data_IF_475841121754
#
_entry.id   IF_475841121754
#
_cell.length_a   1.000
_cell.length_b   1.000
_cell.length_c   1.000
_cell.angle_alpha   90.00
_cell.angle_beta   90.00
_cell.angle_gamma   90.00
#
_symmetry.space_group_name_H-M   'P 1'
#
loop_
_entity.id
_entity.type
_entity.pdbx_description
1 polymer ?
#
# COMPACT_ATOMS: atom_id res chain seq x y z
N UNK A 1 -9.45 16.99 24.97
CA UNK A 1 -8.42 17.24 23.76
C UNK A 1 -8.12 16.31 23.50
N UNK A 2 -8.15 14.65 24.17
CA UNK A 2 -7.46 13.04 23.71
C UNK A 2 -8.42 12.91 22.88
N UNK A 3 -9.63 13.10 22.69
CA UNK A 3 -10.67 12.97 21.75
C UNK A 3 -10.36 13.35 20.39
N UNK A 4 -10.27 14.55 20.42
CA UNK A 4 -9.96 15.26 19.16
C UNK A 4 -8.83 14.66 18.00
N UNK A 5 -8.11 14.52 19.36
CA UNK A 5 -6.66 14.23 18.55
C UNK A 5 -6.48 12.75 18.28
N UNK A 6 -7.27 11.85 18.84
CA UNK A 6 -7.45 10.50 18.30
C UNK A 6 -8.19 10.81 17.09
N UNK A 7 -9.28 11.32 16.71
CA UNK A 7 -9.52 12.19 15.32
C UNK A 7 -9.07 12.61 14.35
N UNK A 8 -8.12 13.09 14.43
CA UNK A 8 -7.31 13.52 13.93
C UNK A 8 -5.89 12.88 13.61
N UNK A 9 -5.83 11.92 14.14
CA UNK A 9 -4.78 10.76 14.05
C UNK A 9 -5.30 9.83 12.70
N UNK A 10 -6.50 9.38 13.25
CA UNK A 10 -7.99 8.68 12.21
C UNK A 10 -7.22 9.70 11.06
N UNK A 11 -8.08 10.64 10.59
CA UNK A 11 -7.74 11.46 9.50
C UNK A 11 -6.23 11.33 8.74
N UNK A 12 -5.68 11.63 9.70
CA UNK A 12 -3.92 11.42 8.97
C UNK A 12 -3.98 10.09 8.65
N UNK A 13 -4.52 8.86 9.41
CA UNK A 13 -3.95 7.77 8.74
C UNK A 13 -4.39 7.49 7.35
N UNK A 14 -6.19 8.04 7.40
CA UNK A 14 -6.56 7.82 6.20
C UNK A 14 -5.72 8.67 4.61
N UNK A 15 -5.54 10.04 5.00
CA UNK A 15 -4.76 10.68 4.00
C UNK A 15 -3.21 9.91 3.85
N UNK A 16 -2.58 9.12 4.86
CA UNK A 16 -1.81 8.41 4.34
C UNK A 16 -1.78 7.29 3.40
N UNK A 17 -2.66 6.07 3.73
CA UNK A 17 -3.49 5.73 3.08
C UNK A 17 -3.58 5.91 1.90
N UNK A 18 -4.51 7.11 1.04
CA UNK A 18 -4.74 7.32 0.19
C UNK A 18 -3.52 7.67 -0.48
N UNK A 19 -2.88 8.35 0.16
CA UNK A 19 -0.92 8.82 -0.17
C UNK A 19 -0.03 7.79 -0.85
N UNK A 20 -0.24 6.46 -0.36
CA UNK A 20 -0.04 5.29 -0.52
C UNK A 20 -0.66 4.73 -1.80
N UNK A 21 -1.64 4.88 -1.90
CA UNK A 21 -2.65 4.42 -3.47
C UNK A 21 -1.88 4.67 -4.43
N UNK A 22 -2.38 6.07 -4.03
CA UNK A 22 -1.69 7.33 -5.08
C UNK A 22 -0.20 6.98 -5.85
N UNK A 23 0.83 6.52 -4.88
CA UNK A 23 2.05 6.41 -5.34
C UNK A 23 1.96 5.15 -6.27
N UNK A 24 1.27 4.04 -5.57
CA UNK A 24 1.14 3.23 -6.44
C UNK A 24 0.97 2.94 -7.31
N UNK A 25 -0.29 3.88 -8.20
CA UNK A 25 -0.95 3.71 -8.78
C UNK A 25 -0.19 4.96 -10.48
N UNK A 26 1.02 5.65 -9.17
CA UNK A 26 1.62 6.64 -10.00
C UNK A 26 2.88 5.89 -10.58
N UNK A 27 3.19 5.38 -10.01
CA UNK A 27 4.86 4.51 -10.38
C UNK A 27 4.25 3.61 -11.50
N UNK A 28 3.04 2.72 -10.69
CA UNK A 28 3.10 1.24 -11.51
C UNK A 28 1.72 1.42 -12.63
N UNK A 29 0.68 1.42 -11.85
CA UNK A 29 -0.89 1.04 -12.81
C UNK A 29 -0.91 2.21 -14.06
N UNK A 30 -0.64 3.11 -13.73
CA UNK A 30 -1.62 4.07 -14.92
C UNK A 30 0.12 4.25 -15.82
N UNK A 31 1.37 4.50 -16.31
CA UNK A 31 2.20 4.28 -16.52
C UNK A 31 2.10 3.09 -17.90
N UNK A 32 1.69 1.59 -16.65
CA UNK A 32 1.48 0.40 -17.84
C UNK A 32 0.21 0.73 -18.65
N UNK A 33 -0.76 1.23 -18.06
CA UNK A 33 -2.17 1.20 -18.87
C UNK A 33 -1.71 2.18 -20.14
N UNK A 34 -0.71 3.41 -20.01
CA UNK A 34 -0.82 4.26 -20.81
C UNK A 34 0.29 3.94 -21.89
N UNK A 35 0.99 2.99 -21.69
CA UNK A 35 1.91 2.71 -22.37
C UNK A 35 1.17 1.03 -23.19
N UNK A 36 0.51 0.99 -22.39
CA UNK A 36 -0.17 -0.23 -23.46
C UNK A 36 -1.12 0.34 -24.20
N UNK A 37 -1.73 1.24 -23.71
CA UNK A 37 -3.18 2.09 -24.70
C UNK A 37 -2.47 2.68 -26.16
N UNK A 38 -0.71 3.16 -25.68
CA UNK A 38 -0.24 4.04 -27.13
C UNK A 38 0.53 2.79 -27.49
N UNK A 39 0.85 2.04 -27.52
CA UNK A 39 0.94 0.78 -28.26
C UNK A 39 -0.25 0.78 -29.18
N UNK A 40 -1.29 0.28 -28.56
CA UNK A 40 -2.48 -0.44 -29.23
C UNK A 40 -3.50 0.82 -30.23
N UNK A 41 -3.41 1.86 -30.12
CA UNK A 41 -3.06 3.43 -30.91
C UNK A 41 -2.27 3.36 -31.59
N UNK A 42 -0.94 3.02 -31.81
CA UNK A 42 -0.23 3.73 -32.31
C UNK A 42 0.04 2.37 -33.34
N UNK A 43 -0.33 0.89 -32.91
CA UNK A 43 -0.56 -0.25 -33.80
C UNK A 43 -2.12 -0.15 -35.08
N UNK A 44 -3.28 0.42 -34.02
CA UNK A 44 -4.33 0.77 -34.91
C UNK A 44 -4.47 2.52 -35.79
N UNK A 45 -3.45 2.92 -35.72
CA UNK A 45 -3.11 4.15 -36.84
C UNK A 45 -2.90 3.52 -38.14
N UNK A 46 -1.89 2.59 -37.50
CA UNK A 46 -0.71 2.24 -38.83
C UNK A 46 -1.79 1.13 -39.81
N UNK A 47 -2.62 0.38 -39.16
CA UNK A 47 -3.80 -0.37 -39.56
C UNK A 47 -4.43 0.24 -40.36
N UNK A 48 -5.26 1.58 -40.13
CA UNK A 48 -5.84 2.81 -40.56
C UNK A 48 -5.11 3.31 -42.09
N UNK A 49 -3.75 3.76 -41.58
CA UNK A 49 -3.18 4.30 -42.56
C UNK A 49 -2.91 2.80 -43.97
N UNK A 50 -2.52 1.78 -43.65
CA UNK A 50 -2.50 0.99 -44.83
C UNK A 50 -4.07 0.87 -45.12
N UNK A 51 -5.16 0.60 -44.63
CA UNK A 51 -6.45 0.90 -45.66
C UNK A 51 -6.83 1.72 -45.98
N UNK A 52 -6.52 3.10 -45.67
CA UNK A 52 -6.57 3.91 -46.79
C UNK A 52 -5.25 4.39 -47.88
N UNK A 53 -4.42 3.76 -47.47
CA UNK A 53 -3.13 3.68 -48.74
C UNK A 53 -3.32 2.67 -50.03
N UNK A 54 -4.42 1.47 -49.69
CA UNK A 54 -4.98 0.44 -50.10
C UNK A 54 -6.38 0.62 -50.53
N UNK A 55 -6.89 2.04 -50.43
CA UNK A 55 -8.65 2.30 -50.64
C UNK A 55 -9.03 1.73 -51.61
N UNK A 56 -10.12 0.69 -51.55
CA UNK A 56 -10.59 0.08 -52.77
C UNK A 56 -10.33 -1.04 -53.22
N UNK A 57 -9.32 -1.73 -52.99
CA UNK A 57 -8.02 -2.74 -53.51
C UNK A 57 -8.72 -3.75 -52.99
N UNK A 58 -9.10 -4.69 -53.34
CA UNK A 58 -9.24 -6.20 -53.07
C UNK A 58 -8.96 -7.50 -53.78
N UNK A 59 -8.22 -7.99 -53.15
CA UNK A 59 -7.75 -9.52 -53.77
C UNK A 59 -7.91 -10.59 -53.54
N UNK A 60 -8.26 -11.44 -54.10
CA UNK A 60 -8.79 -12.67 -53.99
C UNK A 60 -8.08 -13.63 -54.99
N UNK A 61 -7.66 -15.28 -54.86
CA UNK A 61 -7.13 -16.07 -55.62
C UNK A 61 -5.98 -15.66 -56.54
N UNK A 62 -4.77 -14.07 -56.14
CA UNK A 62 -4.11 -13.75 -57.04
C UNK A 62 -5.00 -12.87 -57.90
N UNK A 63 -5.67 -12.66 -58.04
CA UNK A 63 -6.16 -11.93 -59.08
C UNK A 63 -7.06 -9.68 -58.28
N UNK A 64 -6.75 -8.82 -58.68
CA UNK A 64 -6.74 -7.75 -57.90
C UNK A 64 -8.55 -7.10 -58.42
N UNK A 65 -9.11 -6.75 -57.79
CA UNK A 65 -10.60 -6.07 -58.12
C UNK A 65 -10.25 -4.28 -57.35
N UNK A 66 -10.84 -3.85 -58.09
CA UNK A 66 -10.77 -2.52 -58.08
C UNK A 66 -12.48 -2.23 -57.32
N UNK A 67 -12.85 -1.82 -55.95
CA UNK A 67 -13.92 -2.14 -55.51
C UNK A 67 -14.22 -0.37 -55.45
N UNK A 68 -14.10 0.61 -56.48
CA UNK A 68 -14.32 1.85 -56.49
C UNK A 68 -15.33 1.87 -57.95
N UNK A 69 -14.85 1.00 -58.83
CA UNK A 69 -15.60 0.57 -59.95
C UNK A 69 -16.48 -0.62 -59.87
N UNK A 70 -17.84 -0.23 -60.14
CA UNK A 70 -18.69 -1.09 -60.18
C UNK A 70 -19.59 -1.95 -60.54
N UNK A 71 -18.56 -2.36 -61.50
CA UNK A 71 -18.40 -3.98 -62.33
C UNK A 71 -17.52 -4.76 -61.88
N UNK A 72 -16.17 -4.11 -61.33
CA UNK A 72 -15.27 -4.73 -60.42
C UNK A 72 -16.33 -5.07 -59.32
N UNK A 73 -16.21 -4.16 -58.75
CA UNK A 73 -16.80 -4.73 -57.48
C UNK A 73 -18.04 -5.65 -57.04
N UNK A 74 -18.58 -5.55 -58.12
CA UNK A 74 -19.75 -6.76 -58.38
C UNK A 74 -19.10 -7.72 -58.90
N UNK A 75 -17.90 -7.81 -59.33
CA UNK A 75 -17.18 -9.18 -59.95
C UNK A 75 -16.24 -9.76 -58.62
N UNK A 76 -15.44 -8.74 -57.61
CA UNK A 76 -15.02 -9.13 -56.30
C UNK A 76 -15.95 -9.36 -55.21
N UNK A 77 -17.28 -9.01 -55.46
CA UNK A 77 -18.09 -9.82 -54.73
C UNK A 77 -18.19 -11.38 -54.50
N UNK A 78 -18.60 -11.74 -56.04
CA UNK A 78 -19.37 -12.93 -56.57
C UNK A 78 -17.97 -13.53 -56.03
N UNK A 79 -16.48 -13.41 -56.70
CA UNK A 79 -15.61 -14.20 -56.18
C UNK A 79 -15.46 -14.44 -54.35
N UNK A 80 -15.46 -13.06 -53.74
CA UNK A 80 -15.34 -13.45 -52.44
C UNK A 80 -16.44 -14.39 -51.77
N UNK A 81 -17.47 -14.08 -52.80
CA UNK A 81 -18.46 -15.03 -51.80
C UNK A 81 -18.30 -16.96 -52.14
N UNK A 82 -17.69 -16.73 -53.31
CA UNK A 82 -17.72 -18.33 -53.90
C UNK A 82 -16.42 -18.74 -52.94
N UNK A 83 -15.15 -17.40 -52.65
CA UNK A 83 -14.02 -18.53 -51.80
C UNK A 83 -14.67 -18.82 -50.14
N UNK A 84 -15.61 -17.79 -49.56
CA UNK A 84 -16.08 -18.11 -48.31
C UNK A 84 -17.19 -19.15 -48.25
N UNK A 85 -18.08 -19.67 -49.41
CA UNK A 85 -18.59 -20.56 -49.90
C UNK A 85 -18.16 -21.72 -50.24
N UNK A 86 -16.82 -22.17 -50.64
CA UNK A 86 -15.84 -22.79 -50.80
C UNK A 86 -15.68 -24.27 -49.45
N UNK A 87 -16.15 -25.42 -50.10
CA UNK A 87 -16.08 -26.37 -49.01
C UNK A 87 -14.66 -26.55 -48.17
N UNK A 88 -13.34 -26.39 -49.13
CA UNK A 88 -12.35 -26.73 -48.32
C UNK A 88 -12.37 -25.54 -47.23
N UNK A 89 -12.01 -24.28 -48.09
CA UNK A 89 -12.40 -23.26 -47.04
C UNK A 89 -13.33 -23.44 -46.07
N UNK A 90 -14.67 -23.73 -45.93
CA UNK A 90 -15.51 -23.85 -44.81
C UNK A 90 -14.88 -25.01 -44.17
N UNK A 91 -14.92 -26.39 -44.39
CA UNK A 91 -14.31 -27.49 -43.55
C UNK A 91 -12.63 -26.85 -42.78
N UNK A 92 -11.63 -26.23 -42.95
CA UNK A 92 -10.67 -25.77 -42.73
C UNK A 92 -11.16 -24.60 -41.75
N UNK A 93 -11.92 -23.94 -42.14
CA UNK A 93 -12.45 -22.66 -40.67
C UNK A 93 -13.05 -23.20 -40.03
N UNK A 94 -13.56 -24.19 -39.61
CA UNK A 94 -14.44 -25.14 -38.46
C UNK A 94 -13.42 -25.19 -37.57
N UNK A 95 -12.08 -25.26 -37.95
CA UNK A 95 -10.90 -25.45 -36.97
C UNK A 95 -9.78 -24.76 -36.33
N UNK A 96 -9.97 -23.78 -37.61
CA UNK A 96 -8.65 -22.69 -37.62
C UNK A 96 -8.89 -21.23 -38.38
N UNK A 97 -8.62 -20.29 -38.21
CA UNK A 97 -8.45 -19.17 -39.18
C UNK A 97 -7.96 -19.25 -40.39
N UNK A 98 -8.44 -19.28 -41.31
CA UNK A 98 -8.23 -19.84 -43.21
C UNK A 98 -7.77 -18.14 -43.45
N UNK A 99 -6.95 -18.09 -44.37
CA UNK A 99 -6.58 -16.73 -45.27
C UNK A 99 -7.24 -17.19 -46.77
N UNK A 100 -8.09 -15.92 -46.57
CA UNK A 100 -8.82 -16.04 -48.46
C UNK A 100 -8.17 -15.14 -49.21
N UNK A 101 -7.98 -14.00 -48.78
CA UNK A 101 -6.79 -12.95 -49.97
C UNK A 101 -6.73 -11.51 -48.93
N UNK A 102 -7.07 -10.44 -49.74
CA UNK A 102 -6.11 -9.33 -49.02
C UNK A 102 -7.30 -8.00 -49.07
N UNK A 103 -7.80 -7.57 -48.04
CA UNK A 103 -8.70 -6.27 -48.08
C UNK A 103 -7.89 -4.87 -47.78
N UNK A 104 -8.07 -4.30 -48.91
CA UNK A 104 -6.81 -2.49 -48.91
C UNK A 104 -5.55 -2.59 -48.02
N UNK A 105 -4.80 -3.76 -48.29
CA UNK A 105 -4.02 -4.41 -47.67
C UNK A 105 -3.62 -4.90 -46.53
N UNK A 106 -4.97 -5.28 -45.89
CA UNK A 106 -4.54 -6.12 -45.05
C UNK A 106 -4.90 -7.76 -44.91
N UNK A 107 -4.92 -8.65 -44.66
CA UNK A 107 -5.02 -10.05 -44.55
C UNK A 107 -6.38 -10.21 -44.13
N UNK A 108 -7.28 -10.52 -44.98
CA UNK A 108 -8.29 -10.96 -45.32
C UNK A 108 -8.62 -12.66 -44.47
N UNK A 109 -8.97 -13.23 -43.90
CA UNK A 109 -9.17 -14.64 -43.25
C UNK A 109 -10.53 -14.53 -42.50
N UNK A 110 -11.12 -15.73 -43.15
CA UNK A 110 -12.30 -16.33 -42.43
C UNK A 110 -12.30 -17.55 -41.32
N UNK A 111 -13.19 -17.54 -40.52
CA UNK A 111 -13.16 -18.63 -39.39
C UNK A 111 -15.19 -18.82 -38.95
N UNK A 112 -15.12 -20.11 -38.20
CA UNK A 112 -16.56 -20.51 -38.12
C UNK A 112 -16.02 -20.09 -36.39
N UNK A 113 -17.23 -18.96 -35.92
CA UNK A 113 -17.37 -18.99 -34.81
C UNK A 113 -18.61 -20.23 -33.56
N UNK A 114 -17.25 -21.00 -33.14
CA UNK A 114 -18.31 -21.81 -32.26
C UNK A 114 -19.45 -21.80 -31.71
N UNK A 115 -19.42 -20.80 -30.75
CA UNK A 115 -20.04 -20.41 -29.37
C UNK A 115 -21.03 -19.58 -29.66
N UNK A 116 -20.84 -18.45 -30.69
CA UNK A 116 -21.84 -17.60 -31.72
C UNK A 116 -22.78 -18.62 -33.14
N UNK A 117 -22.25 -19.61 -33.41
CA UNK A 117 -22.67 -20.18 -34.36
C UNK A 117 -22.82 -19.04 -35.64
N UNK A 118 -21.83 -18.20 -35.86
CA UNK A 118 -21.65 -17.21 -37.30
C UNK A 118 -20.27 -17.55 -37.90
N UNK A 119 -20.16 -16.99 -38.70
CA UNK A 119 -18.91 -17.36 -39.83
C UNK A 119 -18.38 -15.65 -39.29
N UNK A 120 -17.03 -15.86 -38.96
CA UNK A 120 -16.53 -14.84 -38.62
C UNK A 120 -15.42 -14.54 -39.81
N UNK A 121 -15.40 -13.21 -40.14
CA UNK A 121 -14.00 -12.31 -41.20
C UNK A 121 -13.14 -11.77 -39.61
N UNK A 122 -12.12 -12.06 -40.71
CA UNK A 122 -11.08 -11.14 -39.94
C UNK A 122 -9.68 -10.00 -40.85
N UNK A 123 -9.92 -9.42 -40.61
CA UNK A 123 -8.98 -8.18 -40.91
C UNK A 123 -7.73 -7.84 -40.27
N UNK A 124 -6.88 -8.64 -40.98
CA UNK A 124 -5.50 -9.02 -40.15
C UNK A 124 -4.26 -8.24 -40.31
N UNK A 125 -3.93 -6.89 -39.50
CA UNK A 125 -2.51 -5.47 -39.74
C UNK A 125 -1.78 -5.98 -38.81
N UNK A 126 -1.61 -5.04 -37.99
CA UNK A 126 -0.66 -5.33 -36.66
C UNK A 126 -1.69 -5.94 -35.49
N UNK A 127 -2.74 -5.41 -35.80
CA UNK A 127 -4.03 -6.28 -34.94
C UNK A 127 -5.09 -7.01 -35.80
N UNK A 128 -5.72 -7.64 -35.32
CA UNK A 128 -6.86 -8.76 -35.39
C UNK A 128 -8.18 -7.76 -35.58
N UNK A 129 -8.80 -7.83 -36.61
CA UNK A 129 -9.99 -6.57 -36.49
C UNK A 129 -11.08 -7.94 -36.80
N UNK A 130 -12.06 -7.66 -35.98
CA UNK A 130 -13.04 -8.96 -36.13
C UNK A 130 -14.67 -8.32 -36.74
N UNK A 131 -15.20 -9.55 -38.03
CA UNK A 131 -16.59 -8.59 -38.58
C UNK A 131 -17.23 -10.20 -38.67
N UNK A 132 -18.71 -9.75 -38.91
CA UNK A 132 -19.18 -11.28 -39.13
C UNK A 132 -20.13 -11.34 -40.31
N UNK A 133 -19.56 -12.55 -41.33
CA UNK A 133 -20.04 -12.44 -42.49
C UNK A 133 -20.72 -13.46 -42.76
N UNK A 134 -22.17 -12.93 -43.20
CA UNK A 134 -23.50 -13.15 -43.55
C UNK A 134 -23.39 -13.92 -44.90
N UNK A 135 -22.95 -15.10 -45.24
CA UNK A 135 -23.19 -16.04 -46.25
C UNK A 135 -24.52 -15.38 -47.52
N UNK A 136 -25.48 -15.19 -47.24
CA UNK A 136 -26.90 -14.45 -47.74
C UNK A 136 -26.76 -13.81 -48.41
N UNK A 137 -25.51 -12.60 -48.27
CA UNK A 137 -25.43 -11.56 -48.82
C UNK A 137 -24.35 -11.04 -49.99
N UNK A 138 -24.05 -10.81 -51.24
CA UNK A 138 -22.89 -10.85 -51.92
C UNK A 138 -22.35 -9.49 -51.88
N UNK A 139 -22.99 -8.08 -51.89
CA UNK A 139 -22.18 -7.05 -52.32
C UNK A 139 -22.54 -6.35 -50.78
N UNK A 140 -22.92 -7.17 -49.69
CA UNK A 140 -23.35 -6.75 -47.91
C UNK A 140 -21.93 -7.33 -47.70
N UNK A 141 -21.24 -8.01 -47.54
CA UNK A 141 -19.81 -8.35 -47.05
C UNK A 141 -18.84 -7.47 -47.39
N UNK A 142 -18.22 -6.53 -48.61
CA UNK A 142 -17.78 -5.37 -48.61
C UNK A 142 -18.44 -4.01 -47.56
N UNK A 143 -19.43 -4.19 -48.03
CA UNK A 143 -19.65 -2.95 -46.99
C UNK A 143 -19.47 -3.61 -45.44
N UNK A 144 -19.79 -4.69 -45.06
CA UNK A 144 -19.76 -4.97 -43.78
C UNK A 144 -17.50 -4.96 -43.58
N UNK A 145 -17.37 -5.26 -44.52
CA UNK A 145 -15.22 -5.32 -43.93
C UNK A 145 -15.44 -3.28 -44.56
N UNK A 146 -15.78 -2.33 -45.45
CA UNK A 146 -15.85 -0.82 -45.09
C UNK A 146 -16.18 -0.41 -43.97
N UNK A 147 -17.38 -0.95 -43.36
CA UNK A 147 -17.64 -0.37 -41.97
C UNK A 147 -16.47 -1.06 -41.10
N UNK A 148 -16.22 -2.73 -40.82
CA UNK A 148 -14.87 -2.66 -39.99
C UNK A 148 -14.38 -1.91 -40.13
N UNK A 149 -13.13 -1.20 -41.07
CA UNK A 149 -12.15 -0.09 -40.94
C UNK A 149 -12.78 1.46 -40.73
N UNK A 150 -14.20 1.45 -41.17
CA UNK A 150 -14.70 2.49 -40.23
C UNK A 150 -14.65 2.68 -38.88
N UNK A 151 -14.79 1.47 -38.10
CA UNK A 151 -14.85 0.79 -36.89
C UNK A 151 -13.11 1.42 -36.40
N UNK A 152 -12.57 0.96 -37.00
CA UNK A 152 -10.60 1.36 -36.88
C UNK A 152 -10.26 2.95 -36.28
N UNK A 153 -11.02 3.36 -37.28
CA UNK A 153 -11.09 5.23 -37.28
C UNK A 153 -11.91 5.37 -35.80
N UNK A 154 -13.11 4.94 -35.52
CA UNK A 154 -14.03 5.03 -34.30
C UNK A 154 -12.89 4.95 -33.11
N UNK A 155 -12.23 3.40 -32.85
CA UNK A 155 -11.73 3.36 -31.80
C UNK A 155 -10.20 3.79 -31.74
N UNK A 156 -9.64 4.38 -32.72
CA UNK A 156 -8.07 5.53 -32.71
C UNK A 156 -9.01 6.46 -32.21
N UNK A 157 -9.87 7.30 -32.45
CA UNK A 157 -10.16 8.30 -31.73
C UNK A 157 -10.15 8.54 -30.37
N UNK A 158 -11.51 6.59 -30.46
CA UNK A 158 -11.57 6.58 -28.24
C UNK A 158 -10.48 6.36 -27.84
N UNK A 159 -9.60 5.68 -28.57
CA UNK A 159 -8.68 5.44 -27.33
C UNK A 159 -7.53 6.41 -27.36
N UNK A 160 -7.22 7.37 -28.35
CA UNK A 160 -6.43 8.84 -27.75
C UNK A 160 -7.27 9.63 -26.86
N UNK A 161 -8.22 9.47 -26.86
CA UNK A 161 -9.35 10.61 -25.71
C UNK A 161 -9.11 9.53 -24.43
N UNK A 162 -9.32 8.49 -24.42
CA UNK A 162 -8.95 7.49 -23.28
C UNK A 162 -7.44 7.83 -23.00
N UNK A 163 -6.55 8.06 -23.62
CA UNK A 163 -5.03 7.74 -23.38
C UNK A 163 -4.46 9.75 -23.08
N UNK A 164 -4.91 10.38 -23.74
CA UNK A 164 -5.25 12.10 -22.95
C UNK A 164 -6.08 12.04 -21.80
N UNK A 165 -6.89 11.52 -21.51
CA UNK A 165 -7.64 11.28 -19.56
C UNK A 165 -6.79 10.85 -18.63
N UNK A 166 -5.92 9.56 -19.08
CA UNK A 166 -5.36 9.23 -18.30
C UNK A 166 -3.93 9.68 -17.90
N UNK A 167 -3.83 10.09 -19.11
CA UNK A 167 -2.49 11.22 -18.99
C UNK A 167 -2.59 12.63 -18.10
N UNK A 168 -3.75 12.59 -18.20
CA UNK A 168 -3.94 13.92 -17.50
C UNK A 168 -4.13 13.62 -16.09
N UNK A 169 -4.99 12.68 -15.58
CA UNK A 169 -5.34 12.26 -14.40
C UNK A 169 -3.77 11.97 -13.59
N UNK A 170 -2.71 11.00 -14.32
CA UNK A 170 -1.35 10.84 -13.56
C UNK A 170 -0.87 12.21 -13.41
N UNK A 171 -1.14 13.59 -14.18
CA UNK A 171 -0.62 14.47 -13.40
C UNK A 171 -1.00 15.30 -12.29
N UNK A 172 -2.49 14.93 -12.32
CA UNK A 172 -3.39 15.34 -11.18
C UNK A 172 -2.79 14.74 -10.19
N UNK A 173 -2.72 13.38 -10.33
CA UNK A 173 -2.25 12.54 -9.32
C UNK A 173 -1.00 12.80 -8.24
N UNK A 174 0.01 13.32 -9.48
CA UNK A 174 1.37 13.78 -9.02
C UNK A 174 1.27 14.58 -8.09
N UNK A 175 0.38 15.85 -8.87
CA UNK A 175 0.63 17.21 -8.08
C UNK A 175 -0.64 16.90 -6.63
N UNK A 176 -1.45 15.80 -6.37
CA UNK A 176 -1.82 15.33 -5.25
C UNK A 176 -0.99 14.68 -4.24
N UNK A 177 0.01 14.03 -4.57
CA UNK A 177 0.75 13.49 -4.04
C UNK A 177 1.69 14.37 -3.24
N UNK A 178 1.84 15.73 -3.91
CA UNK A 178 2.63 16.46 -3.07
C UNK A 178 2.17 17.30 -2.00
N UNK A 179 0.79 17.78 -2.04
CA UNK A 179 -0.03 18.35 -1.27
C UNK A 179 -0.21 17.90 0.22
N UNK A 180 0.39 18.58 1.47
CA UNK A 180 0.49 17.89 2.76
C UNK A 180 -0.79 17.67 3.17
N UNK A 181 -0.82 17.08 4.30
CA UNK A 181 -1.72 16.89 5.45
C UNK A 181 -1.84 18.60 6.20
N UNK A 182 -3.48 18.76 5.77
CA UNK A 182 -3.33 20.38 6.25
C UNK A 182 -4.27 20.82 7.30
N UNK A 183 -3.86 19.49 8.22
CA UNK A 183 -4.29 19.64 9.82
C UNK A 183 -3.20 19.50 10.33
N UNK A 184 -1.62 19.57 9.79
CA UNK A 184 -0.51 19.00 10.55
C UNK A 184 -0.33 19.93 11.34
N UNK A 185 -0.33 21.30 11.81
CA UNK A 185 0.33 21.77 12.70
C UNK A 185 -0.76 21.61 14.05
N UNK A 186 -1.82 21.38 13.28
CA UNK A 186 -3.07 21.64 14.63
C UNK A 186 -3.36 20.11 15.54
N UNK A 187 -2.19 18.91 14.66
CA UNK A 187 -2.28 17.88 15.27
C UNK A 187 -1.53 17.75 16.04
N UNK A 188 -0.26 18.86 15.44
CA UNK A 188 1.65 18.74 16.73
C UNK A 188 1.00 19.30 17.42
N UNK A 189 0.47 20.89 17.35
CA UNK A 189 -0.02 21.68 18.68
C UNK A 189 -0.53 20.83 19.50
N UNK A 190 -1.65 20.37 19.63
CA UNK A 190 -2.69 19.74 20.55
C UNK A 190 -1.56 18.47 21.02
N UNK A 191 -0.76 18.03 20.25
CA UNK A 191 0.23 16.65 20.63
C UNK A 191 1.06 17.39 21.75
N UNK A 192 1.73 17.92 21.38
CA UNK A 192 2.61 18.98 22.35
C UNK A 192 1.65 19.29 24.12
N UNK A 193 0.54 19.86 23.29
CA UNK A 193 0.20 20.59 24.77
C UNK A 193 -0.38 19.77 25.35
N UNK A 194 -0.84 18.07 24.86
CA UNK A 194 -1.26 16.87 25.86
C UNK A 194 0.13 16.30 26.46
N UNK A 195 1.33 16.04 25.47
CA UNK A 195 2.42 15.64 26.68
C UNK A 195 2.70 16.54 27.86
N UNK A 196 2.76 17.91 27.41
CA UNK A 196 3.19 18.86 28.56
C UNK A 196 2.17 18.80 30.06
N UNK A 197 0.41 18.60 29.01
CA UNK A 197 0.24 18.44 30.66
C UNK A 197 -0.11 16.89 31.25
N UNK A 198 0.62 16.10 29.89
CA UNK A 198 1.06 14.50 30.83
C UNK A 198 1.99 15.01 32.08
N UNK A 199 2.81 15.20 31.53
CA UNK A 199 4.43 15.94 32.06
C UNK A 199 4.10 16.32 33.42
N UNK A 200 3.10 17.54 33.16
CA UNK A 200 2.76 18.51 34.78
C UNK A 200 2.22 17.45 35.42
N UNK A 201 1.03 16.47 34.88
CA UNK A 201 0.15 15.71 35.61
C UNK A 201 0.94 14.52 37.03
N UNK A 202 2.42 14.50 36.19
CA UNK A 202 3.13 13.47 36.26
C UNK A 202 3.91 14.03 37.82
N UNK A 203 4.13 15.17 37.30
CA UNK A 203 4.96 16.38 38.34
C UNK A 203 4.56 16.45 39.46
N UNK A 204 3.21 16.93 39.66
CA UNK A 204 1.91 16.95 40.15
C UNK A 204 2.00 15.83 40.98
N UNK A 205 1.57 14.62 41.19
CA UNK A 205 1.89 13.70 41.30
C UNK A 205 3.11 12.94 42.15
N UNK A 206 3.99 13.46 42.02
CA UNK A 206 5.61 13.57 42.41
C UNK A 206 5.69 14.15 43.87
N UNK A 207 4.89 15.26 43.54
CA UNK A 207 5.04 16.41 44.87
C UNK A 207 3.77 16.48 45.78
N UNK A 208 3.10 15.33 45.13
CA UNK A 208 1.78 15.25 46.39
C UNK A 208 2.01 14.37 47.71
N UNK A 209 2.18 14.56 48.56
CA UNK A 209 2.42 13.92 50.00
C UNK A 209 1.82 12.69 49.85
N UNK A 210 0.59 12.62 49.41
CA UNK A 210 -0.59 11.34 49.34
C UNK A 210 0.24 10.50 49.14
N UNK A 211 1.07 10.07 47.91
CA UNK A 211 1.73 9.31 47.40
C UNK A 211 2.50 8.52 48.28
N UNK A 212 3.50 9.55 48.50
CA UNK A 212 5.11 8.90 49.32
C UNK A 212 4.52 8.87 50.58
N UNK A 213 2.78 9.01 51.47
CA UNK A 213 2.37 8.68 53.08
C UNK A 213 1.92 6.88 52.49
N UNK A 214 0.87 6.98 51.10
CA UNK A 214 0.23 5.94 51.22
C UNK A 214 1.28 4.83 50.79
N UNK A 215 3.13 5.34 50.28
CA UNK A 215 3.39 4.02 49.85
C UNK A 215 4.33 3.70 51.67
N UNK A 216 4.78 4.89 52.48
CA UNK A 216 4.46 4.46 53.52
C UNK A 216 3.94 3.41 54.66
N UNK A 217 2.58 4.10 54.48
CA UNK A 217 1.94 3.03 54.78
C UNK A 217 2.00 1.55 54.32
N UNK A 218 2.07 1.55 53.14
CA UNK A 218 1.94 -0.37 52.82
C UNK A 218 3.76 -0.77 53.25
N UNK A 219 4.70 0.19 52.72
CA UNK A 219 5.95 -0.39 53.39
C UNK A 219 5.78 -0.86 54.99
N UNK A 220 5.11 -0.15 55.64
CA UNK A 220 5.30 -0.28 57.02
C UNK A 220 4.43 -1.54 57.16
N UNK A 221 3.44 -1.92 56.68
CA UNK A 221 2.43 -2.98 56.32
C UNK A 221 2.80 -4.29 55.83
N UNK A 222 4.03 -4.22 54.89
CA UNK A 222 4.81 -5.34 54.38
C UNK A 222 5.80 -5.90 55.57
N UNK A 223 6.40 -4.76 55.64
CA UNK A 223 8.14 -5.21 56.12
C UNK A 223 8.15 -4.48 57.34
N UNK A 224 7.29 -5.00 58.35
CA UNK A 224 7.12 -4.21 59.67
C UNK A 224 8.20 -4.81 60.30
N UNK A 225 8.67 -5.49 60.43
CA UNK A 225 9.81 -6.12 61.70
C UNK A 225 11.49 -5.43 61.04
N UNK A 226 10.94 -5.14 60.02
CA UNK A 226 12.38 -4.32 59.46
C UNK A 226 12.28 -3.02 59.87
N UNK A 227 11.04 -2.12 59.61
CA UNK A 227 10.71 -0.43 59.69
C UNK A 227 10.48 -0.47 61.35
N UNK A 228 10.66 -1.29 61.97
CA UNK A 228 10.55 -1.32 63.13
C UNK A 228 11.92 -1.72 64.03
N UNK A 229 12.88 -1.86 63.31
CA UNK A 229 14.06 -2.54 63.46
C UNK A 229 14.06 -3.54 64.26
N UNK A 230 13.55 -4.55 64.26
CA UNK A 230 13.23 -5.96 65.05
C UNK A 230 14.83 -6.76 64.06
N UNK A 231 14.70 -6.33 62.82
CA UNK A 231 15.63 -6.96 62.11
C UNK A 231 16.17 -6.18 60.94
N UNK A 232 17.64 -5.63 60.31
CA UNK A 232 18.43 -4.71 59.75
C UNK A 232 17.92 -5.58 58.14
N UNK A 233 17.76 -6.85 58.34
CA UNK A 233 17.52 -7.67 56.66
C UNK A 233 16.77 -8.72 56.74
N UNK A 234 15.94 -8.67 55.55
CA UNK A 234 15.69 -9.80 55.74
C UNK A 234 15.58 -10.86 53.99
N UNK A 235 15.52 -11.52 53.60
CA UNK A 235 15.77 -12.46 52.37
C UNK A 235 14.53 -13.06 52.24
N UNK A 236 13.67 -13.54 50.91
CA UNK A 236 12.47 -13.96 50.63
C UNK A 236 12.86 -14.63 49.52
N UNK A 237 12.45 -15.86 49.65
CA UNK A 237 13.02 -17.32 48.90
C UNK A 237 11.67 -17.67 48.35
N UNK A 238 11.20 -18.00 47.37
CA UNK A 238 10.02 -18.96 46.88
C UNK A 238 10.69 -19.89 46.62
N UNK A 239 9.62 -20.93 46.87
CA UNK A 239 10.14 -22.70 46.53
C UNK A 239 10.32 -22.89 45.11
N UNK A 240 11.14 -23.21 44.67
CA UNK A 240 11.58 -23.54 43.06
C UNK A 240 13.19 -22.98 43.50
N UNK A 241 14.01 -23.25 42.08
CA UNK A 241 14.84 -22.67 41.69
C UNK A 241 15.23 -22.09 40.64
N UNK A 242 13.72 -21.31 40.35
CA UNK A 242 13.27 -20.32 39.23
C UNK A 242 12.93 -18.76 39.34
N UNK A 243 13.05 -18.77 40.74
CA UNK A 243 13.10 -17.29 41.55
C UNK A 243 13.94 -16.61 41.50
N UNK A 244 14.73 -15.53 41.37
CA UNK A 244 15.33 -14.56 42.00
C UNK A 244 15.22 -14.19 43.37
N UNK A 245 15.73 -14.46 44.50
CA UNK A 245 15.62 -13.86 46.22
C UNK A 245 15.80 -12.41 46.04
N UNK A 246 14.06 -12.24 46.49
CA UNK A 246 13.68 -10.62 46.92
C UNK A 246 14.63 -10.33 48.13
N UNK A 247 15.24 -8.90 48.33
CA UNK A 247 16.34 -8.61 49.50
C UNK A 247 15.24 -7.30 49.88
N UNK A 248 15.11 -7.45 51.04
CA UNK A 248 14.69 -5.96 51.58
C UNK A 248 15.44 -5.89 52.68
N UNK A 249 16.58 -4.75 52.95
CA UNK A 249 17.30 -4.00 53.97
C UNK A 249 17.15 -2.77 54.15
N UNK A 250 17.86 -2.74 55.65
CA UNK A 250 17.97 -1.17 56.47
C UNK A 250 18.45 -0.94 56.53
N UNK A 251 19.35 0.67 55.82
CA UNK A 251 20.52 1.11 56.03
C UNK A 251 19.83 2.60 57.01
N UNK A 252 20.35 2.95 58.59
CA UNK A 252 20.01 4.25 58.29
C UNK A 252 18.45 4.53 58.17
N UNK A 253 18.14 5.02 57.36
CA UNK A 253 16.66 5.80 57.04
C UNK A 253 16.56 5.82 55.77
N UNK A 254 17.46 4.63 54.97
CA UNK A 254 17.43 4.20 53.72
C UNK A 254 16.68 2.77 53.87
N UNK A 255 15.92 2.31 53.39
CA UNK A 255 15.26 1.10 52.72
C UNK A 255 15.33 0.52 51.42
N UNK A 256 16.28 -0.56 51.49
CA UNK A 256 16.42 -0.73 49.70
C UNK A 256 15.43 -2.45 49.87
N UNK A 257 15.04 -2.25 48.43
CA UNK A 257 14.28 -3.35 48.03
C UNK A 257 14.61 -3.55 46.80
N UNK A 258 15.45 -5.29 46.72
CA UNK A 258 16.03 -5.87 45.45
C UNK A 258 16.01 -6.70 44.83
N UNK A 259 15.63 -6.90 43.91
CA UNK A 259 16.51 -8.90 43.53
C UNK A 259 17.85 -8.91 43.27
N UNK A 260 18.78 -9.47 42.99
CA UNK A 260 20.17 -9.84 42.35
C UNK A 260 20.41 -11.07 41.76
N UNK A 261 20.91 -11.02 41.08
CA UNK A 261 21.34 -12.00 40.63
C UNK A 261 23.02 -12.29 40.31
N UNK A 262 24.34 -13.25 39.92
CA UNK A 262 24.99 -13.30 39.40
C UNK A 262 25.12 -13.47 38.11
N UNK A 263 26.11 -12.73 37.53
CA UNK A 263 26.55 -12.41 35.95
C UNK A 263 27.49 -12.33 35.34
N UNK A 264 28.54 -13.56 35.09
CA UNK A 264 30.08 -13.41 34.58
C UNK A 264 30.90 -13.03 35.68
N UNK A 265 30.50 -13.72 37.41
CA UNK A 265 30.76 -13.41 38.32
C UNK A 265 30.22 -11.70 39.15
N UNK A 266 30.24 -11.37 38.41
CA UNK A 266 29.76 -9.73 39.04
C UNK A 266 28.18 -9.75 39.32
N UNK A 267 27.60 -8.66 40.39
CA UNK A 267 26.40 -8.81 40.96
C UNK A 267 25.88 -8.22 40.31
N UNK A 268 24.49 -8.59 39.69
CA UNK A 268 23.71 -7.47 39.00
C UNK A 268 22.14 -7.11 39.40
N UNK A 269 21.86 -6.47 39.66
CA UNK A 269 20.66 -5.88 40.54
C UNK A 269 19.64 -5.95 39.34
N UNK A 270 18.14 -6.17 39.81
CA UNK A 270 16.86 -6.78 38.89
C UNK A 270 15.77 -6.82 39.61
N UNK A 271 14.80 -5.35 40.00
CA UNK A 271 15.85 -3.96 39.87
C UNK A 271 16.58 -4.34 41.48
N UNK A 272 16.86 -2.90 42.09
CA UNK A 272 17.25 -2.09 43.15
C UNK A 272 16.53 -0.93 43.46
N UNK A 273 16.00 -0.93 44.16
CA UNK A 273 14.79 0.55 44.79
C UNK A 273 15.20 0.70 46.58
N UNK A 274 16.21 2.31 46.17
CA UNK A 274 16.43 2.67 47.72
C UNK A 274 15.06 3.96 47.72
N UNK A 275 14.69 3.68 48.85
CA UNK A 275 13.71 4.93 49.26
C UNK A 275 14.36 5.16 50.52
N UNK A 276 14.19 6.56 50.81
CA UNK A 276 14.16 7.36 52.22
C UNK A 276 13.00 7.30 52.71
N UNK A 277 13.33 6.57 54.34
CA UNK A 277 12.02 6.62 55.43
C UNK A 277 11.86 7.63 56.10
N UNK A 278 11.06 8.72 56.10
CA UNK A 278 10.90 9.52 56.98
C UNK A 278 9.56 8.98 57.92
N UNK A 279 10.11 8.58 59.13
CA UNK A 279 8.56 8.37 60.31
C UNK A 279 8.30 9.86 60.55
N UNK A 280 8.84 10.69 60.88
CA UNK A 280 7.94 12.16 61.56
C UNK A 280 6.83 12.34 60.72
N UNK A 281 6.82 12.46 59.23
CA UNK A 281 6.38 12.74 57.91
C UNK A 281 5.48 11.75 57.66
N UNK A 282 6.01 10.66 57.77
CA UNK A 282 5.11 9.38 57.63
C UNK A 282 5.11 8.95 55.87
N UNK A 283 6.52 9.27 55.46
CA UNK A 283 6.86 8.99 54.37
C UNK A 283 7.70 8.26 53.41
N UNK A 284 7.56 7.61 52.16
CA UNK A 284 8.76 6.97 51.58
C UNK A 284 8.56 7.87 50.32
N UNK A 285 10.31 8.14 50.15
CA UNK A 285 10.87 8.56 48.94
C UNK A 285 11.90 8.43 48.43
N UNK A 286 11.69 7.75 46.98
CA UNK A 286 12.44 7.17 46.01
C UNK A 286 13.46 7.97 46.15
N UNK A 287 14.82 7.79 46.03
CA UNK A 287 16.59 7.77 46.02
C UNK A 287 16.85 7.63 44.78
N UNK A 288 16.97 5.99 44.80
CA UNK A 288 17.61 5.24 43.51
C UNK A 288 17.20 4.30 42.66
N UNK A 289 17.17 4.00 41.64
CA UNK A 289 17.15 2.98 40.82
C UNK A 289 18.24 2.44 39.60
N UNK A 290 18.19 1.25 39.91
CA UNK A 290 18.84 0.39 39.51
C UNK A 290 18.65 -0.89 38.41
N UNK A 291 18.90 -1.28 37.69
CA UNK A 291 18.02 -2.05 36.73
C UNK A 291 19.67 -2.70 35.88
N UNK A 292 20.67 -3.21 36.61
CA UNK A 292 21.97 -3.70 35.65
C UNK A 292 21.80 -4.13 35.00
N UNK A 293 20.77 -4.95 34.10
CA UNK A 293 20.88 -5.17 33.05
C UNK A 293 20.17 -5.21 31.65
N UNK A 294 19.81 -3.21 32.12
CA UNK A 294 19.25 -2.64 31.12
C UNK A 294 19.88 -1.14 30.98
N UNK A 295 21.74 -1.27 32.19
CA UNK A 295 22.36 0.00 31.85
C UNK A 295 21.58 1.22 32.34
N UNK A 296 20.23 0.88 33.63
CA UNK A 296 19.64 2.19 33.67
C UNK A 296 20.09 2.51 35.58
N UNK A 297 20.63 3.33 35.82
CA UNK A 297 20.89 4.06 36.88
C UNK A 297 20.13 5.13 36.99
N UNK A 298 19.44 5.50 38.24
CA UNK A 298 18.96 6.77 38.36
C UNK A 298 19.01 7.26 39.62
N UNK A 299 19.29 8.20 39.94
CA UNK A 299 19.62 9.17 41.37
C UNK A 299 18.23 10.01 41.09
N UNK A 300 17.46 10.81 42.41
CA UNK A 300 16.27 11.21 42.41
C UNK A 300 16.98 11.90 43.41
N UNK A 301 16.89 13.57 43.24
CA UNK A 301 17.26 14.42 44.00
C UNK A 301 15.72 15.09 44.95
N UNK A 302 15.32 15.06 45.43
CA UNK A 302 14.27 15.60 46.20
C UNK A 302 13.87 17.24 46.39
N UNK A 303 15.09 17.82 46.36
CA UNK A 303 15.11 19.32 46.35
C UNK A 303 15.14 19.75 44.91
N UNK A 304 15.74 18.87 43.94
CA UNK A 304 16.07 19.43 42.73
C UNK A 304 14.75 18.33 41.77
N UNK A 305 13.72 18.93 41.75
CA UNK A 305 12.34 17.58 41.02
C UNK A 305 13.09 17.62 39.27
N UNK A 306 14.03 16.97 39.18
CA UNK A 306 14.57 16.66 37.78
C UNK A 306 15.32 15.49 37.39
N UNK A 307 15.39 15.11 36.50
CA UNK A 307 16.41 15.43 35.36
C UNK A 307 16.02 15.81 33.89
N UNK A 308 16.36 16.87 33.27
CA UNK A 308 16.52 16.35 31.91
C UNK A 308 17.06 15.10 31.35
N UNK A 309 15.82 14.71 30.31
CA UNK A 309 16.62 13.43 29.56
C UNK A 309 17.68 13.67 29.36
N UNK A 310 19.28 12.51 30.10
CA UNK A 310 20.27 12.51 29.74
C UNK A 310 19.72 11.39 28.25
N UNK A 311 20.38 12.26 26.52
CA UNK A 311 20.24 11.75 25.76
C UNK A 311 21.01 10.21 25.57
N UNK A 312 20.20 9.44 25.41
CA UNK A 312 20.58 8.27 25.18
C UNK A 312 21.70 8.07 24.10
N UNK A 313 22.89 7.65 24.50
CA UNK A 313 24.06 7.99 23.51
C UNK A 313 23.96 7.21 22.48
N UNK A 314 23.44 7.94 21.09
CA UNK A 314 23.67 7.80 19.57
C UNK A 314 24.91 7.50 19.56
N UNK A 315 25.05 5.74 19.63
CA UNK A 315 26.14 5.26 19.20
C UNK A 315 26.30 5.47 17.79
N UNK A 316 26.96 6.96 16.97
CA UNK A 316 27.70 6.97 15.76
C UNK A 316 28.57 6.16 15.61
N UNK A 317 28.26 4.81 14.89
CA UNK A 317 29.50 4.23 14.28
C UNK A 317 28.70 2.84 13.72
#
# INVERSE_FOLDING_TARGET
MQGKIKDLKMEKSRYSERIYELQDNIRVKYPMEIKMLEGNVEKSKADLSTANDHAGELRLGGRAFDMNDPDSRKAGAEALKAAITDPKNCAEAMSKEVHIGEYRGMQLSMMFDDLTKIWKGCLEGQKHHYFDFNPNTDVGIITRMDNCISNIAKEVASSQEKLETLSAELVQMQADVEKPFAKTEELRSMEAELDDVHMQLTKFTLTDDTAQKEMFERLVEMFTPILTGEIGYQKYTAEGDSMEPFIVEMEGDVLTLAHNYVQNGDLMWDPRIDLKIDYENRKATPVSYEMSCLGVYEEYDIEIPTPQLMEINQRTD
#
